data_IF_819194447276
#
_entry.id   IF_819194447276
#
_cell.length_a   1.000
_cell.length_b   1.000
_cell.length_c   1.000
_cell.angle_alpha   90.00
_cell.angle_beta   90.00
_cell.angle_gamma   90.00
#
_symmetry.space_group_name_H-M   'P 1'
#
loop_
_entity.id
_entity.type
_entity.pdbx_description
1 polymer ?
#
# COMPACT_ATOMS: atom_id res chain seq x y z
N UNK A 1 -9.06 -17.41 -16.47
CA UNK A 1 -7.87 -16.07 -15.86
C UNK A 1 -6.99 -17.61 -14.99
N UNK A 2 -6.89 -17.39 -13.74
CA UNK A 2 -5.67 -18.17 -13.13
C UNK A 2 -5.23 -19.15 -13.77
N UNK A 3 -5.75 -20.38 -14.32
CA UNK A 3 -4.94 -21.47 -14.86
C UNK A 3 -3.89 -20.63 -15.99
N UNK A 4 -4.56 -19.81 -16.76
CA UNK A 4 -3.33 -19.64 -17.47
C UNK A 4 -1.98 -18.57 -16.56
N UNK A 5 -2.03 -18.12 -15.79
CA UNK A 5 -1.20 -17.35 -14.80
C UNK A 5 -0.52 -18.81 -14.69
N UNK A 6 -1.03 -20.10 -13.94
CA UNK A 6 -0.14 -21.04 -13.81
C UNK A 6 0.52 -22.03 -14.69
N UNK A 7 0.05 -21.25 -16.25
CA UNK A 7 1.05 -22.27 -17.10
C UNK A 7 2.24 -21.61 -17.61
N UNK A 8 1.95 -20.42 -16.92
CA UNK A 8 3.36 -19.51 -16.69
C UNK A 8 4.24 -19.47 -15.43
N UNK A 9 4.35 -21.00 -14.63
CA UNK A 9 4.80 -20.51 -13.35
C UNK A 9 4.78 -19.83 -12.39
N UNK A 10 3.83 -19.20 -12.65
CA UNK A 10 2.91 -18.26 -11.54
C UNK A 10 2.03 -18.41 -10.60
N UNK A 11 1.80 -17.88 -9.48
CA UNK A 11 0.97 -18.17 -8.52
C UNK A 11 -0.63 -16.96 -8.82
N UNK A 12 -1.52 -17.75 -8.93
CA UNK A 12 -3.00 -16.23 -8.95
C UNK A 12 -2.93 -15.91 -7.43
N UNK A 13 -2.77 -15.23 -6.97
CA UNK A 13 -3.23 -14.52 -5.79
C UNK A 13 -4.65 -13.20 -6.34
N UNK A 14 -5.58 -13.35 -5.29
CA UNK A 14 -6.58 -12.32 -5.45
C UNK A 14 -7.10 -11.68 -4.10
N UNK A 15 -6.98 -10.30 -4.48
CA UNK A 15 -7.06 -9.58 -3.50
C UNK A 15 -8.48 -8.90 -4.22
N UNK A 16 -9.68 -8.76 -2.91
CA UNK A 16 -10.83 -7.66 -3.17
C UNK A 16 -10.88 -6.62 -3.23
N UNK A 17 -11.17 -5.71 -3.93
CA UNK A 17 -10.69 -4.40 -4.93
C UNK A 17 -12.06 -3.66 -4.93
N UNK A 18 -12.83 -3.86 -3.79
CA UNK A 18 -14.34 -3.37 -4.25
C UNK A 18 -14.43 -1.60 -3.48
N UNK A 19 -13.90 -1.33 -2.60
CA UNK A 19 -13.23 0.19 -2.32
C UNK A 19 -12.28 0.97 -2.99
N UNK A 20 -12.30 2.33 -3.35
CA UNK A 20 -10.91 2.80 -3.20
C UNK A 20 -10.15 2.82 -2.57
N UNK A 21 -9.93 2.73 -1.54
CA UNK A 21 -8.82 2.29 -0.70
C UNK A 21 -8.02 1.17 -0.71
N UNK A 22 -9.23 -0.21 -0.73
CA UNK A 22 -8.30 -1.23 -1.32
C UNK A 22 -7.78 -1.40 -2.43
N UNK A 23 -8.53 -0.99 -3.62
CA UNK A 23 -8.03 -1.07 -5.10
C UNK A 23 -6.83 -0.09 -5.18
N UNK A 24 -6.67 0.80 -5.16
CA UNK A 24 -5.62 1.96 -4.98
C UNK A 24 -4.60 0.99 -4.15
N UNK A 25 -4.53 0.65 -3.12
CA UNK A 25 -3.60 0.39 -1.56
C UNK A 25 -2.77 -0.91 -2.47
N UNK A 26 -3.65 -1.85 -2.85
CA UNK A 26 -2.88 -3.36 -3.41
C UNK A 26 -2.47 -2.87 -5.08
N UNK A 27 -3.57 -2.48 -5.62
CA UNK A 27 -2.70 -1.80 -7.19
C UNK A 27 -1.22 -1.32 -7.23
N UNK A 28 -1.19 -0.15 -6.36
CA UNK A 28 0.26 0.67 -6.03
C UNK A 28 1.16 -0.31 -5.40
N UNK A 29 0.97 -0.69 -4.51
CA UNK A 29 1.84 -2.17 -3.83
C UNK A 29 2.80 -2.84 -4.84
N UNK A 30 1.82 -3.39 -5.77
CA UNK A 30 2.34 -4.35 -6.41
C UNK A 30 3.07 -3.98 -7.81
N UNK A 31 2.22 -2.73 -8.10
CA UNK A 31 2.96 -1.81 -9.29
C UNK A 31 4.19 -1.10 -9.46
N UNK A 32 4.48 -1.03 -8.44
CA UNK A 32 5.86 -0.20 -7.53
C UNK A 32 6.40 -1.74 -7.91
N UNK A 33 6.29 -2.99 -7.13
CA UNK A 33 6.81 -4.22 -7.44
C UNK A 33 7.68 -4.61 -8.71
N UNK A 34 6.92 -4.13 -10.13
CA UNK A 34 6.65 -4.27 -11.39
C UNK A 34 6.01 -5.49 -11.41
N UNK A 35 5.25 -5.41 -11.15
CA UNK A 35 3.29 -6.92 -11.36
C UNK A 35 2.73 -6.47 -11.39
N UNK A 36 2.13 -6.75 -12.73
CA UNK A 36 0.93 -6.46 -13.38
C UNK A 36 -0.23 -6.50 -12.81
N UNK A 37 -1.50 -6.31 -12.39
CA UNK A 37 -2.76 -6.80 -11.85
C UNK A 37 -3.55 -6.93 -13.04
N UNK A 38 -4.67 -7.82 -13.05
CA UNK A 38 -5.85 -7.54 -13.69
C UNK A 38 -6.80 -7.30 -12.45
N UNK A 39 -7.43 -6.64 -12.94
CA UNK A 39 -8.58 -6.00 -12.46
C UNK A 39 -10.02 -6.21 -13.45
N UNK A 40 -10.72 -7.25 -12.27
CA UNK A 40 -12.15 -7.79 -12.42
C UNK A 40 -13.04 -6.45 -12.01
N UNK A 41 -14.18 -5.88 -13.28
CA UNK A 41 -14.94 -5.16 -12.94
C UNK A 41 -16.59 -5.99 -13.75
N UNK A 42 -17.45 -5.63 -12.74
CA UNK A 42 -18.76 -5.36 -13.29
C UNK A 42 -19.49 -3.67 -14.11
N UNK A 43 -19.39 -3.73 -14.96
CA UNK A 43 -20.07 -2.98 -16.27
C UNK A 43 -21.07 -2.92 -15.66
N UNK A 44 -22.00 -1.09 -15.90
CA UNK A 44 -23.38 -0.86 -15.51
C UNK A 44 -23.16 0.50 -16.39
N UNK A 45 -23.96 0.61 -18.00
CA UNK A 45 -24.68 1.24 -18.87
C UNK A 45 -25.89 2.51 -17.73
N UNK A 46 -25.37 3.36 -17.13
CA UNK A 46 -26.18 4.38 -17.61
C UNK A 46 -26.61 5.37 -18.63
N UNK A 47 -28.09 4.69 -19.35
CA UNK A 47 -28.93 5.64 -19.80
C UNK A 47 -29.94 5.65 -19.37
N UNK A 48 -30.60 7.46 -20.12
CA UNK A 48 -31.83 7.73 -19.56
C UNK A 48 -32.57 7.86 -18.73
N UNK A 49 -31.48 8.04 -17.08
CA UNK A 49 -31.29 7.40 -15.81
C UNK A 49 -32.06 6.16 -15.51
N UNK A 50 -31.75 5.42 -16.29
CA UNK A 50 -31.86 3.83 -16.26
C UNK A 50 -30.56 3.35 -16.12
N UNK A 51 -30.27 2.35 -15.20
CA UNK A 51 -29.33 1.21 -14.41
C UNK A 51 -29.44 0.17 -15.20
N UNK A 52 -28.62 -0.14 -16.60
CA UNK A 52 -28.41 -1.56 -16.67
C UNK A 52 -27.60 -2.01 -17.04
N UNK A 53 -27.44 -3.29 -16.08
CA UNK A 53 -26.31 -4.16 -15.91
C UNK A 53 -25.73 -4.67 -17.29
N UNK A 54 -24.55 -4.57 -18.16
CA UNK A 54 -23.71 -4.79 -19.28
C UNK A 54 -22.73 -5.97 -19.26
N UNK A 55 -22.57 -6.12 -17.99
CA UNK A 55 -21.59 -7.53 -18.10
C UNK A 55 -21.24 -7.52 -17.26
N UNK A 56 -19.66 -8.36 -17.32
CA UNK A 56 -18.45 -8.04 -16.48
C UNK A 56 -17.35 -7.91 -17.94
N UNK A 57 -16.18 -7.53 -17.08
CA UNK A 57 -14.68 -7.46 -18.03
C UNK A 57 -13.66 -7.24 -16.89
N UNK A 58 -12.65 -7.74 -17.67
CA UNK A 58 -11.56 -8.08 -17.33
C UNK A 58 -10.29 -6.84 -17.84
N UNK A 59 -9.44 -6.11 -17.09
CA UNK A 59 -8.59 -5.50 -17.32
C UNK A 59 -7.36 -5.33 -16.77
N UNK A 60 -6.00 -4.96 -17.19
CA UNK A 60 -4.83 -5.05 -16.55
C UNK A 60 -4.59 -3.85 -16.22
N UNK A 61 -4.15 -3.75 -14.99
CA UNK A 61 -3.72 -2.37 -15.01
C UNK A 61 -2.15 -2.76 -15.11
N UNK A 62 -1.55 -1.61 -15.85
CA UNK A 62 -0.32 -1.10 -16.29
C UNK A 62 0.34 -0.25 -15.45
N UNK A 63 0.00 0.85 -14.90
CA UNK A 63 0.33 1.93 -14.27
C UNK A 63 -0.96 2.77 -13.46
N UNK A 64 -0.20 3.94 -12.90
CA UNK A 64 -0.83 4.61 -11.99
C UNK A 64 -0.45 6.17 -12.10
N UNK A 65 -1.75 7.20 -11.82
CA UNK A 65 -0.58 9.04 -11.49
C UNK A 65 -0.68 8.73 -10.18
N UNK A 66 0.14 9.67 -9.36
CA UNK A 66 -0.32 10.11 -8.56
C UNK A 66 -0.22 11.63 -8.59
N UNK A 67 -1.30 12.15 -7.15
CA UNK A 67 -1.15 14.08 -7.47
C UNK A 67 -0.64 14.41 -5.55
N UNK A 68 0.02 14.95 -5.97
CA UNK A 68 0.89 15.48 -5.03
C UNK A 68 0.05 16.21 -3.99
N UNK A 69 -0.60 17.12 -4.21
CA UNK A 69 -1.84 17.84 -3.80
C UNK A 69 -3.50 16.97 -3.40
N UNK A 70 -2.88 15.60 -3.96
CA UNK A 70 -4.29 14.94 -3.36
C UNK A 70 -4.44 14.99 -2.13
N UNK A 71 -5.71 15.11 -1.31
CA UNK A 71 -6.35 14.54 -0.25
C UNK A 71 -6.11 13.01 -0.26
N UNK A 72 -5.88 12.84 1.44
CA UNK A 72 -5.59 11.16 1.86
C UNK A 72 -7.23 11.25 1.95
N UNK A 73 -7.85 11.18 1.01
CA UNK A 73 -9.58 10.97 0.77
C UNK A 73 -9.50 9.45 1.31
N UNK A 74 -10.60 8.72 2.61
CA UNK A 74 -10.43 7.54 2.86
C UNK A 74 -9.02 7.20 3.60
N UNK A 75 -8.70 7.91 4.23
CA UNK A 75 -7.62 6.98 5.14
C UNK A 75 -8.34 6.77 6.86
N UNK A 76 -7.90 5.18 7.39
CA UNK A 76 -8.66 4.60 7.57
C UNK A 76 -7.57 5.29 9.19
N UNK A 77 -8.40 6.21 10.29
CA UNK A 77 -8.06 6.70 11.57
C UNK A 77 -6.59 7.37 11.52
N UNK A 78 -6.60 8.72 10.14
CA UNK A 78 -5.29 9.11 10.47
C UNK A 78 -4.43 8.72 9.50
N UNK A 79 -4.57 7.43 9.37
CA UNK A 79 -3.41 6.50 8.30
C UNK A 79 -3.57 7.20 6.70
N UNK A 80 -2.40 8.13 6.76
CA UNK A 80 -2.04 8.55 5.14
C UNK A 80 -1.15 7.39 3.89
N UNK A 81 -2.15 6.49 3.85
CA UNK A 81 -1.65 5.54 2.91
C UNK A 81 -1.30 6.47 1.33
N UNK A 82 0.14 6.40 1.34
CA UNK A 82 0.47 7.09 -0.40
C UNK A 82 -0.12 6.87 -1.44
N UNK A 83 -0.67 5.91 -1.48
CA UNK A 83 -1.74 4.89 -2.67
C UNK A 83 -2.77 5.72 -2.39
N UNK A 84 -3.50 6.26 -1.31
CA UNK A 84 -4.93 7.53 -1.60
C UNK A 84 -4.50 8.54 -2.48
N UNK A 85 -3.53 8.73 -2.82
CA UNK A 85 -3.30 9.74 -3.86
C UNK A 85 -3.33 9.87 -5.28
N UNK A 86 -3.41 8.18 -5.05
CA UNK A 86 -3.63 7.89 -7.16
C UNK A 86 -4.94 8.80 -7.46
N UNK A 87 -4.85 9.34 -8.60
CA UNK A 87 -6.11 9.84 -9.11
C UNK A 87 -6.42 9.20 -10.60
N UNK A 88 -5.62 8.49 -10.63
CA UNK A 88 -5.79 7.57 -12.24
C UNK A 88 -5.19 6.14 -12.19
N UNK A 89 -5.73 5.26 -13.05
CA UNK A 89 -5.26 4.13 -13.05
C UNK A 89 -5.04 3.72 -14.24
N UNK A 90 -3.67 3.72 -14.89
CA UNK A 90 -3.81 3.37 -16.44
C UNK A 90 -4.02 1.63 -16.52
N UNK A 91 -5.04 1.31 -17.74
CA UNK A 91 -4.99 -0.26 -17.65
C UNK A 91 -4.96 -0.86 -19.16
N UNK A 92 -4.58 -1.60 -19.74
CA UNK A 92 -4.53 -2.00 -21.12
C UNK A 92 -6.24 -2.85 -20.87
N UNK A 93 -7.16 -2.51 -21.77
CA UNK A 93 -8.19 -3.01 -22.33
C UNK A 93 -8.37 -3.10 -23.64
N UNK A 94 -8.70 -5.00 -24.12
CA UNK A 94 -8.55 -5.25 -25.25
C UNK A 94 -9.90 -4.64 -26.38
N UNK A 95 -10.54 -4.04 -25.43
CA UNK A 95 -11.69 -3.37 -26.94
C UNK A 95 -11.60 -1.77 -27.17
N UNK A 96 -10.55 -1.47 -26.42
CA UNK A 96 -9.66 0.30 -26.34
C UNK A 96 -8.51 0.21 -26.75
N UNK A 97 -7.53 -0.41 -26.20
CA UNK A 97 -6.47 -0.47 -26.14
C UNK A 97 -5.49 -0.26 -25.11
N UNK A 98 -3.86 0.15 -25.30
CA UNK A 98 -3.23 -0.04 -24.06
C UNK A 98 -3.71 1.84 -23.37
N UNK A 99 -3.30 1.94 -22.11
CA UNK A 99 -3.18 3.23 -21.84
C UNK A 99 -4.57 3.95 -21.53
N UNK A 100 -5.73 3.01 -21.20
CA UNK A 100 -7.19 3.61 -21.22
C UNK A 100 -7.12 3.79 -19.67
N UNK A 101 -8.04 5.23 -19.25
CA UNK A 101 -8.05 6.07 -18.03
C UNK A 101 -8.89 5.27 -17.79
N UNK A 102 -8.22 4.81 -15.59
CA UNK A 102 -9.69 4.76 -15.55
C UNK A 102 -9.75 5.76 -13.89
N UNK A 103 -10.76 6.44 -14.11
CA UNK A 103 -11.11 7.80 -12.55
C UNK A 103 -12.22 7.08 -11.73
N UNK A 104 -12.10 7.47 -10.56
CA UNK A 104 -13.01 7.36 -9.52
C UNK A 104 -14.19 8.56 -10.40
N UNK A 105 -15.18 8.42 -10.15
CA UNK A 105 -16.61 9.14 -10.20
C UNK A 105 -17.72 8.69 -9.81
N UNK A 106 -18.54 10.05 -9.57
CA UNK A 106 -19.88 10.25 -8.89
C UNK A 106 -20.47 9.17 -9.52
N UNK A 107 -21.29 8.12 -9.68
CA UNK A 107 -22.55 7.76 -10.45
C UNK A 107 -24.14 8.89 -10.20
N UNK A 108 -24.54 8.63 -11.26
CA UNK A 108 -25.52 9.53 -11.76
C UNK A 108 -26.68 8.87 -10.80
N UNK A 109 -26.63 9.48 -9.80
CA UNK A 109 -28.23 9.42 -8.79
C UNK A 109 -29.50 10.13 -9.71
N UNK A 110 -30.47 8.82 -9.60
CA UNK A 110 -31.74 9.43 -10.00
C UNK A 110 -32.63 10.46 -8.95
N UNK A 111 -33.01 11.79 -8.92
CA UNK A 111 -32.87 12.29 -8.25
C UNK A 111 -34.28 11.99 -7.32
N UNK A 112 -34.64 11.29 -6.45
CA UNK A 112 -35.76 10.75 -6.21
C UNK A 112 -35.63 9.80 -4.50
N UNK A 113 -34.41 10.00 -4.09
CA UNK A 113 -34.23 8.81 -3.00
C UNK A 113 -33.12 9.60 -1.84
N UNK A 114 -34.14 10.05 -0.94
CA UNK A 114 -33.17 10.98 0.53
C UNK A 114 -32.31 10.34 1.02
N UNK A 115 -31.25 11.13 1.36
CA UNK A 115 -29.91 10.16 2.17
C UNK A 115 -29.36 9.11 1.96
N UNK A 116 -29.25 8.92 0.58
CA UNK A 116 -28.24 7.81 0.07
C UNK A 116 -27.11 8.34 -0.42
N UNK A 117 -26.07 7.16 0.31
CA UNK A 117 -24.73 7.42 0.02
C UNK A 117 -24.55 7.56 -1.43
N UNK A 118 -23.54 8.53 -1.79
CA UNK A 118 -23.33 8.76 -2.93
C UNK A 118 -22.46 7.88 -3.57
N UNK A 119 -23.13 6.97 -4.30
CA UNK A 119 -22.28 5.25 -4.92
C UNK A 119 -21.18 6.14 -5.74
N UNK A 120 -19.88 5.67 -5.65
CA UNK A 120 -18.80 5.49 -6.66
C UNK A 120 -18.33 4.71 -7.48
N UNK A 121 -18.05 4.68 -8.81
CA UNK A 121 -17.28 3.46 -9.21
C UNK A 121 -16.03 4.21 -10.51
N UNK A 122 -15.43 3.29 -10.99
CA UNK A 122 -14.71 4.01 -11.75
C UNK A 122 -15.10 4.26 -13.11
N UNK A 123 -15.13 5.25 -13.93
CA UNK A 123 -15.11 5.31 -15.28
C UNK A 123 -13.77 5.37 -16.01
N UNK A 124 -14.35 5.33 -17.30
CA UNK A 124 -13.08 5.05 -18.07
C UNK A 124 -13.46 5.81 -19.31
N UNK A 125 -11.86 6.60 -19.94
CA UNK A 125 -11.77 7.95 -20.86
C UNK A 125 -12.64 7.72 -22.42
N UNK A 126 -13.41 6.93 -22.76
CA UNK A 126 -13.82 6.43 -23.79
C UNK A 126 -15.61 6.24 -23.80
N UNK A 127 -16.32 6.01 -22.44
CA UNK A 127 -17.37 6.14 -22.63
C UNK A 127 -18.16 6.65 -21.34
N UNK A 128 -18.75 7.76 -21.61
CA UNK A 128 -19.54 8.67 -20.43
C UNK A 128 -20.82 8.23 -19.74
N UNK A 129 -21.26 7.27 -20.26
CA UNK A 129 -22.63 6.20 -19.40
C UNK A 129 -22.03 4.79 -18.74
N UNK A 130 -20.80 4.74 -18.88
CA UNK A 130 -20.36 3.35 -18.60
C UNK A 130 -19.66 3.02 -17.34
N UNK A 131 -20.05 2.76 -16.31
CA UNK A 131 -19.05 2.84 -15.11
C UNK A 131 -18.76 1.39 -14.69
N UNK A 132 -17.54 1.63 -14.38
CA UNK A 132 -17.13 -0.27 -13.80
C UNK A 132 -17.13 -0.27 -12.17
N UNK A 133 -17.53 -0.86 -11.57
CA UNK A 133 -17.36 -1.41 -9.96
C UNK A 133 -16.71 -2.64 -9.95
N UNK A 134 -15.63 -1.95 -9.09
CA UNK A 134 -14.32 -3.24 -8.81
C UNK A 134 -15.02 -4.31 -8.18
N UNK A 135 -14.47 -5.74 -8.95
CA UNK A 135 -14.48 -6.91 -7.92
C UNK A 135 -13.49 -7.36 -7.02
N UNK A 136 -12.47 -7.69 -7.77
CA UNK A 136 -11.27 -8.13 -7.47
C UNK A 136 -9.89 -7.79 -8.41
N UNK A 137 -8.63 -7.82 -8.06
CA UNK A 137 -7.46 -8.03 -8.57
C UNK A 137 -6.85 -9.19 -8.32
N UNK A 138 -6.60 -10.30 -9.38
CA UNK A 138 -5.92 -11.29 -9.70
C UNK A 138 -4.54 -10.91 -9.98
N UNK A 139 -3.62 -11.52 -9.30
CA UNK A 139 -2.38 -11.42 -9.00
C UNK A 139 -1.85 -11.85 -10.05
N UNK A 140 -0.44 -11.90 -10.78
CA UNK A 140 0.47 -12.80 -10.73
C UNK A 140 0.99 -13.13 -10.16
N UNK A 141 2.12 -13.79 -8.79
CA UNK A 141 2.42 -13.69 -8.55
C UNK A 141 3.98 -14.76 -8.51
N UNK A 142 5.41 -14.36 -8.54
CA UNK A 142 6.06 -15.51 -7.95
C UNK A 142 5.81 -16.34 -7.10
N UNK A 143 6.06 -17.17 -6.83
CA UNK A 143 5.97 -18.55 -6.13
C UNK A 143 6.14 -18.54 -4.69
N UNK A 144 7.86 -17.53 -5.02
CA UNK A 144 8.45 -16.97 -3.35
C UNK A 144 7.92 -15.33 -2.78
N UNK A 145 7.34 -14.92 -3.47
CA UNK A 145 6.43 -14.07 -2.48
C UNK A 145 5.02 -14.66 -1.95
N UNK A 146 5.10 -14.64 -0.91
CA UNK A 146 3.75 -15.80 0.25
C UNK A 146 4.06 -14.50 0.97
N UNK A 147 4.37 -13.37 1.57
CA UNK A 147 3.39 -12.15 1.79
C UNK A 147 2.34 -11.82 1.69
N UNK A 148 1.39 -11.63 1.99
CA UNK A 148 0.51 -10.64 0.94
C UNK A 148 1.15 -9.36 2.04
N UNK A 149 0.31 -8.15 0.73
CA UNK A 149 0.00 -7.24 1.53
C UNK A 149 -0.84 -6.54 2.17
N UNK A 150 -1.63 -7.44 2.47
CA UNK A 150 -2.77 -7.15 3.69
C UNK A 150 -2.19 -7.42 5.33
N UNK A 151 -1.00 -8.36 5.08
CA UNK A 151 -0.64 -8.72 6.10
C UNK A 151 0.43 -7.21 6.73
N UNK A 152 1.09 -6.99 6.01
CA UNK A 152 2.03 -5.83 6.17
C UNK A 152 0.92 -4.34 6.63
N UNK A 153 0.31 -4.14 5.37
CA UNK A 153 -0.55 -3.06 5.41
C UNK A 153 -1.48 -3.05 7.25
N UNK A 154 -2.15 -4.16 7.75
CA UNK A 154 -2.86 -4.14 8.65
C UNK A 154 -1.79 -3.99 10.30
N UNK A 155 -0.82 -4.82 10.22
CA UNK A 155 0.58 -4.22 10.90
C UNK A 155 0.96 -2.97 10.87
N UNK A 156 1.00 -1.82 10.08
CA UNK A 156 0.85 -0.98 9.57
C UNK A 156 0.39 0.43 10.13
N UNK A 157 -0.94 -0.24 10.04
CA UNK A 157 -2.14 0.46 10.66
C UNK A 157 -2.28 0.44 12.27
N UNK A 158 -2.18 -0.68 12.69
CA UNK A 158 -1.57 -0.88 14.38
C UNK A 158 -0.57 -0.35 15.03
N UNK A 159 0.39 -0.08 14.27
CA UNK A 159 1.79 0.92 14.94
C UNK A 159 1.09 1.78 14.44
N UNK A 160 0.74 2.75 13.21
CA UNK A 160 0.03 4.24 13.16
C UNK A 160 -1.01 4.55 14.40
N UNK A 161 -1.62 3.64 14.46
CA UNK A 161 -2.47 4.24 15.50
C UNK A 161 -2.22 3.95 17.34
N UNK A 162 -1.09 3.18 17.50
CA UNK A 162 -0.18 4.05 18.24
C UNK A 162 0.77 5.03 18.53
N UNK A 163 1.44 4.95 17.35
CA UNK A 163 2.23 6.21 16.99
C UNK A 163 1.47 7.73 17.31
N UNK A 164 0.13 7.70 16.53
CA UNK A 164 -0.57 8.75 16.91
C UNK A 164 -1.03 8.92 18.17
N UNK A 165 -1.40 7.98 19.09
CA UNK A 165 -1.84 7.79 20.19
C UNK A 165 -0.88 8.22 21.11
N UNK A 166 0.41 8.37 21.23
CA UNK A 166 1.92 8.45 21.90
C UNK A 166 1.87 10.10 21.18
N UNK A 167 1.60 10.50 20.06
CA UNK A 167 1.96 12.18 19.63
C UNK A 167 1.23 12.79 19.95
N UNK A 168 -0.12 12.21 20.34
CA UNK A 168 -0.77 13.01 20.92
C UNK A 168 -0.89 13.53 22.21
N UNK A 169 -0.01 12.28 23.17
CA UNK A 169 0.55 12.75 24.37
C UNK A 169 1.52 13.34 24.77
N UNK A 170 2.08 13.30 23.65
CA UNK A 170 3.73 14.34 23.78
C UNK A 170 2.89 16.37 22.94
N UNK A 171 2.15 16.14 22.00
CA UNK A 171 1.75 17.44 21.74
C UNK A 171 2.54 17.46 20.58
N UNK A 172 2.97 16.42 19.38
CA UNK A 172 3.25 15.96 18.35
C UNK A 172 2.01 16.40 16.99
N UNK A 173 2.58 17.14 16.78
CA UNK A 173 1.44 17.72 15.63
C UNK A 173 1.40 17.24 13.95
N UNK A 174 2.38 16.44 13.95
CA UNK A 174 3.08 16.28 12.24
C UNK A 174 2.81 14.96 12.05
N UNK A 175 1.88 14.31 11.21
CA UNK A 175 1.02 13.27 10.53
C UNK A 175 1.59 12.82 9.87
N UNK A 176 2.75 11.86 9.60
CA UNK A 176 3.29 10.91 8.69
C UNK A 176 2.90 10.93 7.46
N UNK A 177 3.34 10.36 5.97
CA UNK A 177 2.51 9.75 5.03
C UNK A 177 3.09 8.52 4.80
N UNK A 178 2.61 7.13 5.32
CA UNK A 178 3.05 5.67 5.23
C UNK A 178 2.95 5.35 3.51
N UNK A 179 4.25 4.63 3.13
CA UNK A 179 4.47 4.45 1.53
C UNK A 179 4.66 3.07 1.32
N UNK A 180 3.97 2.20 1.26
CA UNK A 180 4.22 0.91 1.30
C UNK A 180 3.78 -0.21 0.00
N UNK A 181 4.98 -0.91 0.29
CA UNK A 181 5.27 -1.71 -1.37
C UNK A 181 5.96 -2.63 -1.91
N UNK A 182 5.74 -3.18 -2.96
CA UNK A 182 6.41 -4.72 -2.99
C UNK A 182 8.08 -4.17 -3.42
N UNK A 183 9.14 -4.84 -3.50
CA UNK A 183 10.52 -4.04 -4.15
C UNK A 183 11.49 -5.49 -4.13
N UNK A 184 12.15 -5.14 -5.03
CA UNK A 184 13.72 -6.35 -5.10
C UNK A 184 14.58 -5.40 -4.23
N UNK A 185 15.06 -6.59 -3.61
CA UNK A 185 16.45 -5.73 -3.22
C UNK A 185 17.84 -5.55 -3.59
N UNK A 186 17.62 -5.32 -5.17
CA UNK A 186 18.17 -4.48 -5.98
C UNK A 186 17.94 -2.98 -6.46
N UNK A 187 16.19 -2.97 -6.57
CA UNK A 187 15.84 -1.59 -6.71
C UNK A 187 15.81 -0.80 -5.27
N UNK A 188 15.80 -2.03 -4.07
CA UNK A 188 15.65 -0.76 -2.73
C UNK A 188 17.26 -0.80 -2.56
N UNK A 189 18.12 -1.36 -3.05
CA UNK A 189 19.44 -1.28 -3.07
C UNK A 189 19.97 0.49 -3.52
N UNK A 190 19.33 0.19 -4.72
CA UNK A 190 19.66 1.33 -5.63
C UNK A 190 18.80 2.66 -5.19
N UNK A 191 17.63 2.40 -4.75
CA UNK A 191 16.55 3.40 -4.66
C UNK A 191 17.53 4.59 -2.97
N UNK A 192 17.87 3.47 -2.19
CA UNK A 192 18.93 4.01 -1.18
C UNK A 192 20.21 4.49 -1.25
N UNK A 193 20.52 4.60 -2.44
CA UNK A 193 21.72 5.62 -2.38
C UNK A 193 20.89 6.78 -3.18
N UNK A 194 20.14 7.03 -4.07
CA UNK A 194 19.25 8.00 -4.21
C UNK A 194 18.95 9.06 -3.28
N UNK A 195 17.82 8.13 -2.32
CA UNK A 195 17.26 8.83 -1.72
C UNK A 195 17.22 9.03 0.01
N UNK A 196 18.46 8.09 0.26
CA UNK A 196 18.98 8.35 1.74
C UNK A 196 20.16 9.28 1.69
N UNK A 197 20.39 10.04 0.26
CA UNK A 197 21.68 10.33 -0.22
C UNK A 197 21.10 11.98 0.64
N UNK A 198 21.98 12.63 1.10
CA UNK A 198 22.03 14.10 1.66
C UNK A 198 21.06 14.16 3.40
N UNK A 199 20.28 12.96 4.03
CA UNK A 199 19.67 12.89 5.40
C UNK A 199 20.63 12.85 6.13
N UNK A 200 22.10 12.93 6.41
CA UNK A 200 22.97 13.50 7.19
C UNK A 200 22.91 12.20 8.24
N UNK A 201 22.94 10.62 8.17
CA UNK A 201 22.72 9.83 8.34
C UNK A 201 23.34 8.46 7.68
N UNK A 202 24.32 7.94 8.61
CA UNK A 202 24.63 6.53 7.95
C UNK A 202 23.91 5.55 7.64
N UNK A 203 23.78 5.43 6.24
CA UNK A 203 22.87 4.18 5.39
C UNK A 203 23.71 2.89 4.72
N UNK A 204 25.17 2.86 5.24
CA UNK A 204 25.51 2.18 4.77
C UNK A 204 25.03 0.50 5.28
N UNK A 205 24.85 0.60 6.38
CA UNK A 205 23.74 -0.93 7.16
C UNK A 205 22.79 -1.06 5.89
N UNK A 206 22.09 -0.47 5.53
CA UNK A 206 20.96 -0.75 4.37
C UNK A 206 21.22 -0.73 3.15
N UNK A 207 22.84 -0.79 3.13
CA UNK A 207 22.98 -1.52 1.73
C UNK A 207 24.09 -3.21 1.61
N UNK A 208 24.13 -3.18 3.01
CA UNK A 208 25.01 -4.24 3.29
C UNK A 208 24.51 -5.53 3.83
N UNK A 209 22.91 -4.98 4.13
CA UNK A 209 22.30 -6.19 5.14
C UNK A 209 22.04 -7.14 4.56
N UNK A 210 22.17 -8.20 4.52
CA UNK A 210 21.70 -9.94 3.56
C UNK A 210 19.89 -9.83 3.44
N UNK A 211 19.45 -9.10 2.07
CA UNK A 211 18.21 -9.49 1.80
C UNK A 211 17.77 -10.27 1.37
N UNK A 212 16.79 -11.36 1.48
CA UNK A 212 15.92 -11.57 0.45
C UNK A 212 15.88 -11.40 -0.75
N UNK A 213 15.16 -11.92 -1.91
CA UNK A 213 15.09 -10.79 -3.41
C UNK A 213 13.84 -10.16 -3.11
N UNK A 214 12.69 -10.65 -2.31
CA UNK A 214 11.46 -9.83 -3.32
C UNK A 214 11.55 -9.26 -1.17
N UNK A 215 10.97 -8.07 -0.57
CA UNK A 215 10.92 -7.30 0.11
C UNK A 215 9.41 -6.23 0.28
N UNK A 216 8.31 -6.18 1.28
CA UNK A 216 7.30 -5.11 1.77
C UNK A 216 8.90 -3.87 2.53
N UNK A 217 8.86 -2.93 1.47
CA UNK A 217 9.04 -1.26 2.16
C UNK A 217 7.88 -1.17 2.80
N UNK A 218 8.22 -0.37 3.34
CA UNK A 218 7.58 1.03 4.12
C UNK A 218 8.19 1.89 4.87
N UNK A 219 7.54 2.65 3.96
CA UNK A 219 8.85 4.28 3.77
C UNK A 219 7.79 5.02 4.95
N UNK A 220 7.81 5.60 6.04
CA UNK A 220 7.62 6.90 6.99
C UNK A 220 7.97 8.35 5.98
N UNK A 221 7.07 9.06 5.72
CA UNK A 221 7.76 10.16 5.09
C UNK A 221 6.98 11.64 5.81
N UNK A 222 7.67 12.63 6.21
CA UNK A 222 7.07 13.73 6.68
C UNK A 222 7.36 14.83 5.93
N UNK A 223 6.41 15.68 5.46
CA UNK A 223 6.85 17.14 4.79
C UNK A 223 7.46 16.34 3.38
N UNK A 224 6.94 15.17 2.60
CA UNK A 224 7.68 14.55 1.87
C UNK A 224 9.30 13.68 2.14
N UNK A 225 9.90 13.93 3.10
CA UNK A 225 11.55 13.74 3.60
C UNK A 225 10.85 11.83 4.21
N UNK A 226 12.05 11.51 4.11
CA UNK A 226 12.04 9.86 4.58
C UNK A 226 12.52 10.37 6.10
N UNK A 227 11.47 9.62 6.82
CA UNK A 227 12.25 9.61 8.06
C UNK A 227 12.24 8.43 8.80
N UNK A 228 11.44 7.62 7.90
CA UNK A 228 11.82 5.49 8.74
C UNK A 228 11.36 5.18 7.45
N UNK A 229 12.05 3.80 7.63
CA UNK A 229 11.80 2.80 6.66
C UNK A 229 12.56 1.39 6.86
N UNK A 230 11.29 0.55 6.59
CA UNK A 230 11.29 -0.64 7.39
C UNK A 230 10.46 -1.77 6.57
N UNK A 231 11.94 -3.02 6.22
CA UNK A 231 12.02 -3.63 5.16
C UNK A 231 11.58 -5.42 6.02
N UNK A 232 10.51 -5.67 4.85
CA UNK A 232 10.01 -7.00 6.02
C UNK A 232 10.34 -8.40 4.68
N UNK A 233 10.52 -9.12 4.87
CA UNK A 233 10.79 -10.67 4.00
C UNK A 233 9.46 -11.28 3.53
N UNK A 234 9.51 -10.10 1.84
CA UNK A 234 7.68 -10.98 1.12
C UNK A 234 8.19 -12.60 1.44
N UNK A 235 8.91 -12.87 1.25
CA UNK A 235 9.04 -14.75 0.93
C UNK A 235 8.98 -15.41 2.35
N UNK A 236 9.41 -14.90 3.62
CA UNK A 236 9.15 -16.21 4.70
C UNK A 236 7.81 -16.22 5.30
N UNK A 237 8.27 -16.71 6.43
CA UNK A 237 6.46 -17.20 7.37
C UNK A 237 6.06 -15.96 8.09
N UNK A 238 4.70 -15.91 7.48
CA UNK A 238 3.84 -14.99 8.64
C UNK A 238 3.89 -15.08 10.18
N UNK A 239 4.15 -16.07 10.34
CA UNK A 239 4.09 -16.70 12.19
C UNK A 239 5.83 -15.96 12.35
N UNK A 240 6.76 -15.81 12.10
CA UNK A 240 7.79 -15.24 12.38
C UNK A 240 7.89 -13.44 12.05
N UNK A 241 8.99 -12.90 12.83
CA UNK A 241 9.76 -11.81 12.69
C UNK A 241 9.91 -12.16 10.85
N UNK A 242 9.18 -10.56 10.31
CA UNK A 242 9.57 -10.19 8.69
C UNK A 242 10.51 -9.14 8.90
N UNK A 243 10.84 -8.53 9.94
CA UNK A 243 11.43 -7.46 9.94
C UNK A 243 12.83 -7.99 9.26
N UNK A 244 13.58 -7.42 8.57
CA UNK A 244 15.07 -7.80 8.74
C UNK A 244 15.66 -6.19 8.47
N UNK A 245 15.58 -5.20 8.27
CA UNK A 245 16.16 -3.86 8.42
C UNK A 245 15.14 -3.05 8.74
N UNK A 246 15.84 -1.92 9.51
CA UNK A 246 14.82 -0.61 10.14
C UNK A 246 16.25 0.07 9.48
N UNK A 247 15.64 1.66 9.41
CA UNK A 247 16.58 2.56 8.80
C UNK A 247 15.32 4.36 9.91
N UNK A 248 16.18 4.37 9.88
CA UNK A 248 15.49 6.30 10.57
C UNK A 248 16.64 6.85 10.64
N UNK A 249 15.70 8.30 10.89
CA UNK A 249 16.79 9.82 10.54
C UNK A 249 15.98 9.66 12.18
N UNK A 250 16.73 11.51 13.06
CA UNK A 250 16.84 11.68 14.16
C UNK A 250 15.11 12.49 13.61
N UNK A 251 14.01 11.16 14.25
CA UNK A 251 12.71 12.18 14.11
C UNK A 251 11.85 11.66 15.47
N UNK A 252 10.51 12.60 15.64
CA UNK A 252 9.44 11.85 16.56
C UNK A 252 9.32 10.26 16.95
N UNK A 253 9.13 10.30 15.44
CA UNK A 253 8.81 8.33 15.37
C UNK A 253 9.39 7.71 15.73
N UNK A 254 11.42 7.77 16.07
CA UNK A 254 12.19 7.28 16.31
C UNK A 254 11.99 7.30 17.97
N UNK A 255 12.18 8.50 18.44
CA UNK A 255 11.84 8.81 19.95
C UNK A 255 10.76 8.16 20.99
N UNK A 256 9.77 8.50 20.25
CA UNK A 256 8.30 7.39 20.53
C UNK A 256 8.67 5.97 20.36
N UNK A 257 9.18 5.57 19.02
CA UNK A 257 9.76 3.99 19.22
C UNK A 257 10.43 3.40 20.00
N UNK A 258 11.78 4.34 20.27
CA UNK A 258 12.52 3.69 21.57
C UNK A 258 12.17 3.54 22.81
N UNK A 259 10.77 4.62 23.07
CA UNK A 259 10.44 4.69 24.63
C UNK A 259 9.66 3.72 24.66
N UNK A 260 8.94 3.21 24.07
CA UNK A 260 8.12 1.85 23.57
C UNK A 260 8.97 0.56 23.99
N UNK A 261 10.15 0.67 23.36
CA UNK A 261 11.09 -0.46 23.00
C UNK A 261 11.81 -0.73 24.85
N UNK A 262 11.85 0.13 25.47
CA UNK A 262 11.96 0.61 27.08
C UNK A 262 11.60 -0.73 27.78
N UNK A 263 12.33 -1.42 28.72
CA UNK A 263 11.80 -3.09 29.78
C UNK A 263 10.44 -2.35 30.25
N UNK A 264 10.31 -1.21 30.50
CA UNK A 264 9.25 -1.31 31.65
C UNK A 264 7.75 -0.99 30.69
N UNK A 265 7.90 -1.70 29.15
CA UNK A 265 6.49 -1.76 28.34
C UNK A 265 6.80 -2.90 27.86
N UNK A 266 7.27 -3.28 28.52
CA UNK A 266 7.24 -5.07 28.02
C UNK A 266 6.15 -5.74 27.99
N UNK A 267 5.63 -5.97 28.82
CA UNK A 267 4.15 -6.58 29.11
C UNK A 267 3.26 -6.33 27.95
N UNK A 268 3.02 -4.64 27.43
CA UNK A 268 2.06 -4.30 26.76
C UNK A 268 2.37 -4.76 25.02
N UNK A 269 3.64 -4.70 24.82
CA UNK A 269 4.43 -4.91 23.99
C UNK A 269 4.00 -6.67 23.09
N UNK A 270 3.86 -7.11 24.36
CA UNK A 270 3.90 -9.00 24.29
C UNK A 270 2.22 -8.70 23.72
N UNK A 271 1.37 -7.92 23.68
CA UNK A 271 0.58 -8.19 23.58
C UNK A 271 0.09 -7.37 21.86
N UNK A 272 1.34 -7.17 21.46
CA UNK A 272 0.88 -6.44 20.04
C UNK A 272 1.47 -7.94 19.24
N UNK A 273 1.22 -7.34 17.73
CA UNK A 273 1.44 -8.65 16.57
C UNK A 273 2.69 -8.36 16.30
N UNK A 274 3.05 -9.67 15.98
CA UNK A 274 4.46 -10.04 15.76
C UNK A 274 5.09 -8.97 14.98
N UNK A 275 4.94 -8.50 13.85
CA UNK A 275 5.28 -7.41 13.25
C UNK A 275 5.63 -5.82 13.47
N UNK A 276 4.26 -5.72 14.39
CA UNK A 276 4.70 -4.39 15.20
C UNK A 276 5.62 -4.21 15.94
N UNK A 277 5.92 -5.31 16.82
CA UNK A 277 6.54 -5.23 17.92
C UNK A 277 7.87 -5.31 17.87
N UNK A 278 8.18 -6.74 16.27
CA UNK A 278 9.46 -6.71 16.12
C UNK A 278 9.98 -4.84 15.58
N UNK A 279 9.31 -4.26 15.09
CA UNK A 279 9.65 -2.59 14.61
C UNK A 279 9.93 -1.86 16.04
N UNK A 280 9.09 -2.09 17.14
CA UNK A 280 9.34 -1.29 18.21
C UNK A 280 10.95 -2.18 18.43
N UNK A 281 10.83 -3.42 18.84
CA UNK A 281 12.19 -3.82 19.49
C UNK A 281 13.03 -3.55 18.28
N UNK A 282 13.57 -3.11 17.14
CA UNK A 282 14.63 -2.64 16.34
C UNK A 282 15.11 -0.98 16.78
N UNK A 283 14.15 -0.44 17.53
CA UNK A 283 14.83 0.59 18.60
C UNK A 283 14.84 1.21 19.86
N UNK A 284 14.67 -0.56 20.54
CA UNK A 284 15.32 -1.07 21.86
C UNK A 284 16.76 -1.09 22.06
N UNK A 285 17.27 0.35 22.27
CA UNK A 285 18.52 0.39 22.62
C UNK A 285 20.07 -0.09 21.62
N UNK A 286 21.10 0.33 21.81
CA UNK A 286 21.85 0.48 20.45
C UNK A 286 22.79 -0.89 20.94
N UNK A 287 23.04 -2.07 20.44
CA UNK A 287 24.07 -2.93 20.38
C UNK A 287 22.71 -4.36 19.72
N UNK A 288 23.18 -4.33 18.52
CA UNK A 288 24.68 -5.13 18.17
C UNK A 288 24.52 -4.96 17.06
N UNK A 289 25.64 -4.39 16.01
CA UNK A 289 25.67 -3.96 14.80
C UNK A 289 26.05 -5.60 14.67
N UNK A 290 24.78 -6.25 13.64
CA UNK A 290 25.66 -7.51 13.19
C UNK A 290 26.78 -7.25 11.96
#
# INVERSE_FOLDING_TARGET
>A
MAQAIRRVELEPHIIRAGTKYDLHSAAYAYLRGRIPSILSVQLTNYKDEKQIAAGAHAVAITGYSLRDDAEYEFSQDGFRLRAAKIDKLYVHDDQTGPFCRLEWSQLPTPEMVGNEQQLHALKNSWSDTVYQHPDFLLLPLYHKIRIPFSLIHDEMLILNALLNAWREAYGYVEIPEWDIYLTTVNDYKSSVRQEYAGLGVDFRSSLYTRMPRFLWRVTLRAQGVIQMDFLFDATGLAQNSLLIHSFSTECEGREILSIMAMPEYEKERLELPVQVRAVIESFGSEGVSL
#
